data_IF_195156114942
#
_entry.id   IF_195156114942
#
_cell.length_a   1.000
_cell.length_b   1.000
_cell.length_c   1.000
_cell.angle_alpha   90.00
_cell.angle_beta   90.00
_cell.angle_gamma   90.00
#
_symmetry.space_group_name_H-M   'P 1'
#
loop_
_entity.id
_entity.type
_entity.pdbx_description
1 polymer ?
#
# COMPACT_ATOMS: atom_id res chain seq x y z
N UNK A 1 15.72 -20.49 -11.35
CA UNK A 1 17.51 -20.16 -10.50
C UNK A 1 17.90 -18.84 -10.82
N UNK A 2 17.31 -17.98 -9.78
CA UNK A 2 17.11 -17.84 -9.08
C UNK A 2 18.32 -16.36 -8.61
N UNK A 3 17.05 -15.24 -8.64
CA UNK A 3 17.76 -13.95 -7.94
C UNK A 3 16.76 -13.65 -7.07
N UNK A 4 15.42 -14.34 -5.97
CA UNK A 4 14.59 -13.90 -5.61
C UNK A 4 15.16 -13.43 -3.94
N UNK A 5 16.28 -14.66 -3.49
CA UNK A 5 16.44 -14.32 -2.24
C UNK A 5 18.02 -13.94 -1.68
N UNK A 6 17.43 -12.53 -1.19
CA UNK A 6 18.53 -11.91 -0.38
C UNK A 6 18.18 -10.62 0.38
N UNK A 7 17.01 -10.44 0.14
CA UNK A 7 16.35 -8.99 0.88
C UNK A 7 15.35 -9.72 2.48
N UNK A 8 15.59 -10.09 2.84
CA UNK A 8 15.03 -10.39 4.60
C UNK A 8 15.68 -9.33 5.20
N UNK A 9 14.96 -8.17 5.28
CA UNK A 9 14.89 -7.22 6.20
C UNK A 9 13.74 -7.18 6.87
N UNK A 10 13.96 -7.53 8.23
CA UNK A 10 13.08 -7.88 9.19
C UNK A 10 11.93 -6.90 9.22
N UNK A 11 10.86 -6.73 9.24
CA UNK A 11 9.85 -5.50 9.36
C UNK A 11 9.17 -6.13 10.80
N UNK A 12 10.27 -5.44 11.82
CA UNK A 12 9.56 -5.79 13.14
C UNK A 12 10.29 -4.71 13.88
N UNK A 13 11.03 -3.43 12.87
CA UNK A 13 11.95 -2.53 14.27
C UNK A 13 11.70 -1.18 14.40
N UNK A 14 10.48 -0.75 13.63
CA UNK A 14 10.19 0.30 13.87
C UNK A 14 8.64 0.89 13.80
N UNK A 15 7.66 -0.25 14.43
CA UNK A 15 6.34 -0.06 15.10
C UNK A 15 6.06 0.10 16.73
N UNK A 16 6.85 0.70 17.19
CA UNK A 16 7.05 0.92 18.14
C UNK A 16 7.78 1.96 18.94
N UNK A 17 7.24 3.42 18.97
CA UNK A 17 7.68 4.82 19.75
C UNK A 17 7.35 6.08 18.61
N UNK A 18 5.74 6.28 18.22
CA UNK A 18 4.98 7.75 18.17
C UNK A 18 4.10 7.77 19.48
N UNK A 19 5.00 8.15 20.28
CA UNK A 19 4.04 8.61 21.23
C UNK A 19 5.10 9.81 22.32
N UNK A 20 4.74 11.31 22.12
CA UNK A 20 5.53 12.56 22.68
C UNK A 20 6.55 12.29 22.49
N UNK A 21 7.25 14.18 21.86
CA UNK A 21 7.37 14.84 23.01
C UNK A 21 7.53 16.14 21.77
N UNK A 22 6.50 17.04 21.72
CA UNK A 22 6.51 18.37 21.49
C UNK A 22 8.07 19.18 22.03
N UNK A 23 8.73 19.74 21.06
CA UNK A 23 9.53 20.61 21.59
C UNK A 23 9.63 22.06 20.91
N UNK A 24 8.26 23.02 21.38
CA UNK A 24 8.52 24.19 22.23
C UNK A 24 10.33 24.52 22.02
N UNK A 25 9.80 25.74 21.42
CA UNK A 25 10.72 26.78 21.41
C UNK A 25 12.01 26.75 22.52
N UNK A 26 13.22 27.34 22.06
CA UNK A 26 14.78 27.59 22.83
C UNK A 26 13.83 28.44 23.37
N UNK A 27 14.47 28.42 24.76
CA UNK A 27 14.86 29.12 25.70
C UNK A 27 16.05 28.12 26.41
N UNK A 28 17.14 30.12 26.65
CA UNK A 28 18.32 29.13 27.04
C UNK A 28 18.37 28.87 28.74
N UNK A 29 18.80 27.64 28.85
CA UNK A 29 18.28 27.24 30.26
C UNK A 29 19.69 27.87 30.68
N UNK A 30 19.41 29.06 31.99
CA UNK A 30 20.78 30.01 32.79
C UNK A 30 21.54 28.96 33.74
N UNK A 31 22.48 29.49 33.52
CA UNK A 31 23.57 29.08 34.15
C UNK A 31 23.22 28.91 35.63
N UNK A 32 22.85 27.70 36.07
CA UNK A 32 22.55 27.27 37.20
C UNK A 32 23.80 27.19 38.23
N UNK A 33 24.36 27.97 39.02
CA UNK A 33 25.45 28.22 39.98
C UNK A 33 25.38 26.50 40.44
N UNK A 34 26.32 25.70 40.37
CA UNK A 34 26.65 24.78 41.33
C UNK A 34 28.30 25.38 41.59
N UNK A 35 27.96 26.48 42.77
CA UNK A 35 29.40 26.38 43.18
C UNK A 35 29.44 25.54 44.57
N UNK A 36 30.08 24.37 44.04
CA UNK A 36 30.69 23.59 44.22
C UNK A 36 32.10 23.80 44.43
N UNK A 37 32.50 24.79 45.35
CA UNK A 37 33.66 25.05 45.74
C UNK A 37 35.01 23.77 45.60
N UNK A 38 35.64 23.73 44.52
CA UNK A 38 37.02 22.75 44.58
C UNK A 38 37.04 22.87 45.41
N UNK A 39 37.01 22.26 46.51
CA UNK A 39 37.97 22.01 48.08
C UNK A 39 39.48 21.00 47.59
N UNK A 40 40.07 22.17 47.27
CA UNK A 40 41.71 22.22 46.80
C UNK A 40 42.37 21.64 47.99
N UNK A 41 42.08 21.01 48.94
CA UNK A 41 42.64 20.58 50.70
C UNK A 41 41.31 18.88 50.77
N UNK A 42 41.47 18.05 49.26
CA UNK A 42 40.59 17.32 49.77
C UNK A 42 41.88 16.30 49.38
N UNK A 43 42.24 15.00 49.69
CA UNK A 43 43.11 14.09 50.01
C UNK A 43 42.80 13.40 48.09
N UNK A 44 43.95 13.40 47.26
CA UNK A 44 43.77 13.08 46.10
C UNK A 44 42.96 11.48 45.90
N UNK A 45 43.22 10.59 46.37
CA UNK A 45 42.48 9.32 46.63
C UNK A 45 40.75 9.79 46.57
N UNK A 46 40.55 10.79 47.14
CA UNK A 46 39.00 11.12 47.58
C UNK A 46 38.56 11.67 45.95
N UNK A 47 38.82 12.56 45.66
CA UNK A 47 38.34 13.02 44.30
C UNK A 47 38.88 12.13 43.18
N UNK A 48 39.28 11.18 42.69
CA UNK A 48 39.74 10.05 42.14
C UNK A 48 38.56 9.19 42.45
N UNK A 49 38.32 9.11 43.97
CA UNK A 49 36.46 8.14 43.60
C UNK A 49 35.62 8.73 43.55
N UNK A 50 34.98 10.21 43.36
CA UNK A 50 34.12 11.04 43.08
C UNK A 50 34.15 10.97 41.77
N UNK A 51 35.26 11.11 41.00
CA UNK A 51 35.58 10.82 39.41
C UNK A 51 35.05 9.64 38.68
N UNK A 52 35.39 8.74 39.32
CA UNK A 52 35.05 7.54 39.12
C UNK A 52 33.32 6.97 39.66
N UNK A 53 32.98 7.58 40.66
CA UNK A 53 31.72 6.96 40.67
C UNK A 53 30.77 8.11 40.45
N UNK A 54 31.08 9.04 39.19
CA UNK A 54 30.02 10.08 38.49
C UNK A 54 30.62 9.65 36.71
N UNK A 55 31.75 8.89 36.69
CA UNK A 55 31.43 7.90 35.32
C UNK A 55 31.06 6.86 35.41
N UNK A 56 30.26 6.34 36.70
CA UNK A 56 29.35 5.48 36.66
C UNK A 56 30.25 4.11 37.57
N UNK A 57 31.28 4.08 37.87
CA UNK A 57 32.09 2.94 38.41
C UNK A 57 31.42 2.96 39.98
N UNK A 58 30.83 1.67 40.38
CA UNK A 58 30.53 1.25 42.02
C UNK A 58 31.45 1.63 42.64
N UNK A 59 30.49 2.98 43.81
CA UNK A 59 31.15 3.07 44.92
C UNK A 59 31.76 2.11 45.89
N UNK A 60 31.34 1.10 45.86
CA UNK A 60 32.07 -0.69 47.19
C UNK A 60 33.21 -0.63 46.48
N UNK A 61 32.95 -0.88 45.17
CA UNK A 61 34.74 -1.51 44.19
C UNK A 61 35.78 0.02 44.41
N UNK A 62 35.36 1.29 44.11
CA UNK A 62 35.86 2.46 44.12
C UNK A 62 36.79 2.59 45.45
N UNK A 63 36.26 2.43 46.97
CA UNK A 63 36.70 2.31 48.13
C UNK A 63 37.75 1.41 48.62
N UNK A 64 37.94 0.32 47.73
CA UNK A 64 38.92 -0.73 47.92
C UNK A 64 40.22 -0.29 46.77
N UNK A 65 40.20 0.10 45.66
CA UNK A 65 41.14 0.48 45.03
C UNK A 65 42.13 0.99 45.46
N UNK A 66 43.36 1.20 45.11
CA UNK A 66 44.65 2.15 44.68
C UNK A 66 44.30 3.20 43.83
N UNK A 67 45.37 4.03 43.86
CA UNK A 67 45.29 5.42 43.19
C UNK A 67 45.62 4.70 41.79
N UNK A 68 46.23 3.91 41.62
CA UNK A 68 46.71 3.73 40.00
C UNK A 68 45.62 2.99 39.52
N UNK A 69 45.21 2.09 40.25
CA UNK A 69 43.77 1.42 39.81
C UNK A 69 42.57 2.32 39.30
N UNK A 70 42.08 3.11 40.24
CA UNK A 70 41.14 4.14 40.06
C UNK A 70 41.76 5.17 38.76
N UNK A 71 42.86 5.63 38.42
CA UNK A 71 43.37 6.32 37.89
C UNK A 71 43.29 5.55 36.29
N UNK A 72 43.96 4.40 36.68
CA UNK A 72 43.65 3.20 35.11
C UNK A 72 41.91 3.61 34.36
N UNK A 73 41.06 3.09 35.57
CA UNK A 73 39.98 2.57 35.42
C UNK A 73 39.21 4.08 34.85
N UNK A 74 39.53 4.99 35.38
CA UNK A 74 38.69 6.52 34.88
C UNK A 74 39.57 6.50 33.48
N UNK A 75 40.66 6.63 33.03
CA UNK A 75 41.47 6.39 31.70
C UNK A 75 40.17 5.73 30.57
N UNK A 76 40.10 4.54 30.81
CA UNK A 76 39.57 3.51 30.72
C UNK A 76 38.20 4.15 30.31
N UNK A 77 37.51 4.08 31.14
CA UNK A 77 36.12 5.03 31.02
C UNK A 77 35.81 5.96 30.32
N UNK A 78 37.02 7.33 29.99
CA UNK A 78 36.89 8.18 29.77
C UNK A 78 37.60 8.11 28.09
N UNK A 79 38.13 7.11 27.64
CA UNK A 79 38.36 6.37 26.50
C UNK A 79 37.27 5.65 25.93
N UNK A 80 36.88 4.94 26.52
CA UNK A 80 35.21 4.34 25.85
C UNK A 80 34.68 5.33 25.35
N UNK A 81 33.74 6.37 26.49
CA UNK A 81 33.14 7.41 26.97
C UNK A 81 33.27 8.38 24.71
N UNK A 82 34.84 8.39 25.23
CA UNK A 82 35.44 9.26 23.97
C UNK A 82 34.70 8.68 22.48
N UNK A 83 35.24 7.19 22.26
CA UNK A 83 35.50 6.50 21.54
C UNK A 83 33.67 6.30 20.90
N UNK A 84 32.69 5.90 22.06
CA UNK A 84 31.47 6.23 21.93
C UNK A 84 30.80 6.96 20.78
N UNK A 85 31.20 7.85 21.53
CA UNK A 85 30.94 9.65 21.26
C UNK A 85 31.30 10.39 20.17
N UNK A 86 32.28 9.72 19.60
CA UNK A 86 33.17 9.81 18.73
C UNK A 86 32.24 9.03 17.26
N UNK A 87 31.71 8.03 17.56
CA UNK A 87 30.91 7.11 16.61
C UNK A 87 29.97 7.50 16.03
N UNK A 88 28.89 8.04 17.78
CA UNK A 88 27.68 8.73 17.41
C UNK A 88 27.78 9.98 16.72
N UNK A 89 29.19 10.78 16.93
CA UNK A 89 29.11 12.20 16.21
C UNK A 89 29.65 11.29 14.77
N UNK A 90 30.45 11.04 14.23
CA UNK A 90 30.60 10.44 13.28
C UNK A 90 29.26 9.98 12.05
N UNK A 91 28.22 9.08 12.66
CA UNK A 91 27.18 8.94 12.80
C UNK A 91 26.04 9.74 12.33
N UNK A 92 26.29 10.80 13.30
CA UNK A 92 25.30 12.09 13.16
C UNK A 92 25.67 12.93 11.90
N UNK A 93 26.95 12.91 11.69
CA UNK A 93 27.30 13.91 10.75
C UNK A 93 27.31 13.07 9.21
N UNK A 94 27.69 11.67 9.52
CA UNK A 94 27.07 10.88 8.25
C UNK A 94 25.71 11.15 7.68
N UNK A 95 24.75 10.95 8.75
CA UNK A 95 22.96 10.92 8.53
C UNK A 95 22.93 13.18 8.01
N UNK A 96 23.80 13.84 8.62
CA UNK A 96 23.82 15.27 8.31
C UNK A 96 24.57 15.55 6.97
N UNK A 97 25.54 14.72 6.98
CA UNK A 97 25.75 15.07 5.46
C UNK A 97 24.96 14.38 4.48
N UNK A 98 24.36 13.65 4.60
CA UNK A 98 23.14 12.68 3.66
C UNK A 98 21.85 13.67 3.43
N UNK A 99 21.59 14.39 4.70
CA UNK A 99 20.63 15.54 4.95
C UNK A 99 21.07 16.66 3.90
N UNK A 100 22.54 16.93 4.03
CA UNK A 100 22.81 18.51 3.35
C UNK A 100 22.32 18.03 1.37
N UNK A 101 22.85 16.80 1.55
CA UNK A 101 23.11 16.13 -0.21
C UNK A 101 21.52 15.96 -0.83
N UNK A 102 20.54 16.84 -0.28
CA UNK A 102 19.49 16.64 -0.76
C UNK A 102 18.93 14.86 -1.31
N UNK A 103 20.09 14.31 -1.38
CA UNK A 103 19.39 12.83 -1.55
C UNK A 103 18.88 11.80 -0.63
N UNK A 104 18.75 12.09 0.84
CA UNK A 104 17.97 11.27 1.98
C UNK A 104 16.51 11.60 1.57
N UNK A 105 16.35 12.70 1.25
CA UNK A 105 14.63 13.29 0.79
C UNK A 105 14.31 12.37 -0.27
N UNK A 106 15.48 12.70 -1.51
CA UNK A 106 14.86 11.98 -2.10
C UNK A 106 14.56 10.58 -2.29
N UNK A 107 15.55 9.87 -1.37
CA UNK A 107 15.59 8.13 -1.19
C UNK A 107 14.42 7.60 -1.03
N UNK A 108 13.85 8.91 0.31
CA UNK A 108 12.54 8.77 1.40
C UNK A 108 11.53 9.13 0.28
N UNK A 109 11.35 9.71 -0.67
CA UNK A 109 10.74 10.50 -1.85
C UNK A 109 10.43 9.09 -2.67
N UNK A 110 11.50 8.68 -3.00
CA UNK A 110 11.03 7.10 -4.14
C UNK A 110 10.60 6.23 -3.45
N UNK A 111 10.93 5.38 -2.08
CA UNK A 111 10.70 4.65 -1.24
C UNK A 111 9.29 4.94 -0.87
N UNK A 112 8.85 6.16 -0.21
CA UNK A 112 7.64 6.44 -0.15
C UNK A 112 6.55 6.19 -1.72
N UNK A 113 7.08 6.53 -3.06
CA UNK A 113 6.35 6.67 -4.35
C UNK A 113 6.09 4.46 -4.10
N UNK A 114 7.28 3.99 -4.04
CA UNK A 114 7.29 2.77 -4.38
C UNK A 114 6.35 2.10 -3.69
N UNK A 115 6.33 2.45 -2.20
CA UNK A 115 4.88 1.44 -1.39
C UNK A 115 3.64 1.84 -1.59
N UNK A 116 3.55 3.27 -2.06
CA UNK A 116 2.29 4.00 -2.44
C UNK A 116 2.08 2.91 -3.66
N UNK A 117 3.17 2.95 -5.05
CA UNK A 117 2.99 2.22 -6.11
C UNK A 117 2.23 0.37 -5.38
N UNK A 118 3.11 -0.02 -4.93
CA UNK A 118 2.48 -1.43 -4.52
C UNK A 118 1.55 -1.36 -3.75
N UNK A 119 0.97 -0.85 -2.86
CA UNK A 119 -0.43 -0.64 -2.12
C UNK A 119 -1.35 -0.25 -3.39
N UNK A 120 -1.45 0.80 -4.59
CA UNK A 120 -2.35 0.86 -5.33
C UNK A 120 -2.23 -0.71 -6.44
N UNK A 121 -1.58 -1.39 -6.58
CA UNK A 121 -1.30 -2.67 -7.43
C UNK A 121 -2.23 -3.43 -6.50
N UNK A 122 -2.02 -3.87 -5.31
CA UNK A 122 -2.54 -4.84 -4.51
C UNK A 122 -4.02 -4.39 -4.32
N UNK A 123 -4.54 -3.04 -4.29
CA UNK A 123 -6.04 -3.02 -4.07
C UNK A 123 -6.65 -2.80 -5.37
N UNK A 124 -5.33 -2.41 -6.66
CA UNK A 124 -6.34 -2.91 -7.90
C UNK A 124 -6.65 -4.64 -8.15
N UNK A 125 -5.73 -5.46 -7.43
CA UNK A 125 -5.84 -6.73 -7.91
C UNK A 125 -7.02 -7.09 -6.82
N UNK A 126 -6.76 -6.60 -5.41
CA UNK A 126 -8.20 -7.15 -4.35
C UNK A 126 -9.21 -6.46 -5.10
N UNK A 127 -9.45 -5.64 -5.76
CA UNK A 127 -10.93 -5.10 -6.99
C UNK A 127 -11.03 -5.33 -7.80
N UNK A 128 -10.21 -6.68 -8.02
CA UNK A 128 -10.16 -7.66 -9.56
C UNK A 128 -10.54 -6.09 -10.61
N UNK A 129 -9.79 -5.20 -10.60
CA UNK A 129 -9.38 -4.26 -11.47
C UNK A 129 -8.37 -4.69 -12.25
N UNK A 130 -8.16 -3.79 -13.91
CA UNK A 130 -7.25 -4.41 -14.81
C UNK A 130 -6.07 -3.42 -13.85
N UNK A 131 -5.04 -3.55 -14.33
CA UNK A 131 -3.75 -3.01 -13.73
C UNK A 131 -3.32 -1.42 -15.00
N UNK A 132 -4.20 -1.58 -15.98
CA UNK A 132 -4.87 -0.48 -16.55
C UNK A 132 -5.22 0.49 -15.87
N UNK A 133 -6.16 0.01 -15.15
CA UNK A 133 -6.83 1.54 -14.57
C UNK A 133 -5.68 2.37 -13.61
N UNK A 134 -5.03 1.46 -13.20
CA UNK A 134 -3.97 1.85 -11.89
C UNK A 134 -2.70 3.36 -12.94
N UNK A 135 -2.86 3.20 -13.92
CA UNK A 135 -2.14 4.06 -14.81
C UNK A 135 -2.59 5.63 -14.95
N UNK A 136 -4.41 5.53 -14.50
CA UNK A 136 -4.88 6.25 -14.44
C UNK A 136 -4.36 7.48 -12.85
N UNK A 137 -4.39 7.02 -12.10
CA UNK A 137 -4.06 7.09 -10.70
C UNK A 137 -2.71 7.72 -10.79
N UNK A 138 -2.22 9.30 -9.99
CA UNK A 138 -1.04 9.50 -10.02
C UNK A 138 -0.73 9.78 -8.89
N UNK A 139 0.61 8.98 -8.29
CA UNK A 139 1.27 8.61 -7.06
C UNK A 139 1.96 9.45 -6.73
N UNK A 140 2.49 10.75 -7.65
CA UNK A 140 3.46 11.51 -7.20
C UNK A 140 3.10 12.68 -6.54
N UNK A 141 2.13 13.27 -6.82
CA UNK A 141 1.80 14.43 -5.97
C UNK A 141 2.00 14.02 -4.34
N UNK A 142 1.08 12.58 -4.35
CA UNK A 142 0.99 11.47 -2.45
C UNK A 142 2.53 11.48 -2.21
N UNK A 143 3.67 11.48 -3.09
CA UNK A 143 4.83 10.65 -2.44
C UNK A 143 5.33 12.53 -1.09
N UNK A 144 4.74 13.63 -1.16
CA UNK A 144 5.02 14.70 -0.65
C UNK A 144 4.18 14.53 0.76
N UNK A 145 2.84 14.22 0.91
CA UNK A 145 2.94 14.25 2.26
C UNK A 145 2.84 13.21 3.07
N UNK A 146 1.99 12.85 4.43
CA UNK A 146 3.08 12.00 5.35
C UNK A 146 2.54 10.55 4.84
N UNK A 147 2.81 9.31 4.99
CA UNK A 147 2.82 7.76 4.37
C UNK A 147 1.36 7.62 5.26
N UNK A 148 1.05 8.30 6.37
CA UNK A 148 -0.56 7.78 6.49
C UNK A 148 -1.61 8.60 5.91
N UNK A 149 -1.22 10.00 5.18
CA UNK A 149 -2.48 10.62 4.86
C UNK A 149 -2.15 10.39 3.10
N UNK A 150 -1.31 10.49 2.29
CA UNK A 150 -0.92 9.36 1.26
C UNK A 150 -1.61 8.18 1.11
N UNK A 151 -1.49 7.15 2.17
CA UNK A 151 -2.23 5.71 1.74
C UNK A 151 -3.83 5.94 2.01
N UNK A 152 -4.59 7.01 2.64
CA UNK A 152 -6.24 7.29 3.17
C UNK A 152 -6.14 8.21 1.95
N UNK A 153 -5.55 8.96 1.31
CA UNK A 153 -6.07 9.57 -0.30
C UNK A 153 -5.65 8.83 -1.34
N UNK A 154 -4.84 7.60 -1.58
CA UNK A 154 -4.63 6.69 -2.09
C UNK A 154 -5.93 5.50 -2.01
N UNK A 155 -6.37 5.29 -1.22
CA UNK A 155 -7.30 4.10 -1.08
C UNK A 155 -8.83 5.05 -1.08
N UNK A 156 -9.19 5.85 -0.86
CA UNK A 156 -10.37 7.10 -1.00
C UNK A 156 -10.45 7.12 -2.55
N UNK A 157 -9.66 7.79 -2.76
CA UNK A 157 -9.57 7.72 -4.46
C UNK A 157 -9.75 6.47 -5.74
N UNK A 158 -9.32 5.78 -5.01
CA UNK A 158 -9.27 3.82 -5.70
C UNK A 158 -10.61 3.25 -5.22
N UNK A 159 -10.83 3.51 -4.14
CA UNK A 159 -12.68 3.82 -4.67
C UNK A 159 -13.68 3.98 -4.58
N UNK A 160 -13.65 5.35 -5.00
CA UNK A 160 -14.16 6.26 -5.80
C UNK A 160 -14.09 5.65 -7.25
N UNK A 161 -13.33 5.32 -7.82
CA UNK A 161 -13.08 4.73 -9.21
C UNK A 161 -13.45 3.51 -8.83
N UNK A 162 -13.51 2.48 -8.32
CA UNK A 162 -14.05 0.94 -8.45
C UNK A 162 -15.77 1.33 -8.19
N UNK A 163 -16.08 2.29 -7.05
CA UNK A 163 -17.49 2.60 -7.14
C UNK A 163 -17.80 2.89 -8.34
N UNK A 164 -17.49 3.70 -9.12
CA UNK A 164 -17.58 4.53 -10.18
C UNK A 164 -17.58 3.46 -11.63
N UNK A 165 -16.86 2.29 -11.66
CA UNK A 165 -16.67 1.36 -12.28
C UNK A 165 -17.42 0.48 -11.97
N UNK A 166 -18.01 0.09 -11.06
CA UNK A 166 -19.40 -0.69 -10.70
C UNK A 166 -20.55 -0.30 -11.05
N UNK A 167 -20.87 1.09 -10.77
CA UNK A 167 -21.93 2.05 -11.59
C UNK A 167 -22.19 1.63 -12.87
N UNK A 168 -20.79 2.11 -13.95
CA UNK A 168 -20.86 2.03 -15.47
C UNK A 168 -21.19 0.30 -15.91
N UNK A 169 -20.79 -0.16 -15.04
CA UNK A 169 -21.13 -2.26 -15.41
C UNK A 169 -21.95 -2.21 -15.46
N UNK A 170 -22.97 -2.11 -13.93
CA UNK A 170 -23.99 -2.35 -13.43
C UNK A 170 -25.16 -1.58 -14.91
N UNK A 171 -24.83 -0.44 -14.90
CA UNK A 171 -25.44 0.60 -15.90
C UNK A 171 -25.78 -0.15 -17.38
N UNK A 172 -24.36 -0.46 -17.73
CA UNK A 172 -24.20 -1.28 -19.33
C UNK A 172 -24.47 -2.59 -19.17
N UNK A 173 -24.77 -3.44 -18.23
CA UNK A 173 -25.65 -4.94 -17.78
C UNK A 173 -27.08 -4.32 -18.15
N UNK A 174 -27.64 -3.48 -17.27
CA UNK A 174 -28.99 -3.00 -17.19
C UNK A 174 -29.28 -2.87 -18.56
N UNK A 175 -28.49 -2.03 -19.55
CA UNK A 175 -28.94 -1.53 -20.56
C UNK A 175 -28.86 -2.52 -21.69
N UNK A 176 -27.72 -3.71 -21.12
CA UNK A 176 -27.70 -5.35 -22.61
C UNK A 176 -28.90 -5.66 -22.01
N UNK A 177 -29.49 -5.95 -20.54
CA UNK A 177 -30.44 -6.84 -20.15
C UNK A 177 -31.89 -6.24 -20.82
N UNK A 178 -32.20 -5.12 -21.03
CA UNK A 178 -32.73 -4.22 -20.93
C UNK A 178 -33.40 -4.57 -22.56
N UNK A 179 -32.72 -4.33 -23.68
CA UNK A 179 -32.32 -4.51 -24.54
C UNK A 179 -32.08 -5.92 -25.77
N UNK A 180 -31.79 -6.73 -24.52
CA UNK A 180 -31.80 -8.36 -24.70
C UNK A 180 -33.72 -8.65 -24.28
N UNK A 181 -33.81 -7.91 -23.34
CA UNK A 181 -35.44 -8.32 -22.76
C UNK A 181 -36.29 -7.85 -23.99
N UNK A 182 -35.91 -7.06 -24.84
CA UNK A 182 -36.88 -6.37 -25.53
C UNK A 182 -36.90 -6.93 -27.02
N UNK A 183 -35.69 -7.28 -27.02
CA UNK A 183 -35.07 -8.34 -28.07
C UNK A 183 -35.77 -9.93 -28.52
N UNK A 184 -35.71 -10.51 -27.34
CA UNK A 184 -36.21 -11.49 -27.21
C UNK A 184 -37.44 -11.65 -27.16
N UNK A 185 -38.53 -10.48 -26.83
CA UNK A 185 -40.10 -10.39 -26.97
C UNK A 185 -41.08 -10.07 -28.38
N UNK A 186 -39.82 -9.24 -29.63
CA UNK A 186 -39.90 -8.89 -30.08
C UNK A 186 -39.78 -10.02 -31.25
N UNK A 187 -39.09 -11.12 -31.39
CA UNK A 187 -38.88 -12.15 -32.35
C UNK A 187 -39.89 -13.10 -32.25
N UNK A 188 -41.13 -12.44 -32.23
CA UNK A 188 -42.31 -13.08 -32.35
C UNK A 188 -42.55 -13.09 -33.90
N UNK A 189 -42.12 -12.95 -34.69
CA UNK A 189 -42.35 -12.84 -36.13
C UNK A 189 -41.82 -14.05 -37.08
N UNK A 190 -41.71 -15.16 -36.16
CA UNK A 190 -42.29 -16.05 -37.30
C UNK A 190 -43.91 -16.48 -36.79
N UNK A 191 -44.16 -15.90 -37.01
CA UNK A 191 -45.87 -16.20 -37.49
C UNK A 191 -45.32 -17.59 -38.46
N UNK A 192 -45.71 -18.76 -37.87
CA UNK A 192 -45.83 -20.33 -39.04
C UNK A 192 -46.72 -19.56 -40.14
N UNK A 193 -46.21 -19.80 -41.24
CA UNK A 193 -47.11 -19.31 -42.07
C UNK A 193 -48.18 -20.29 -42.30
N UNK A 194 -49.63 -19.90 -42.20
CA UNK A 194 -50.81 -20.76 -41.98
C UNK A 194 -50.79 -21.66 -42.75
N UNK A 195 -50.70 -23.05 -42.06
CA UNK A 195 -50.35 -24.29 -43.38
C UNK A 195 -52.20 -24.01 -44.19
N UNK A 196 -51.98 -24.16 -45.17
CA UNK A 196 -53.43 -24.50 -45.91
C UNK A 196 -54.63 -25.19 -45.49
N UNK A 197 -55.53 -24.90 -45.14
CA UNK A 197 -56.80 -25.32 -44.81
C UNK A 197 -57.74 -25.96 -45.35
N UNK A 198 -57.65 -25.32 -46.96
CA UNK A 198 -58.69 -25.93 -47.88
C UNK A 198 -57.89 -26.23 -49.41
N UNK A 199 -58.46 -27.12 -50.09
CA UNK A 199 -58.01 -27.74 -51.81
C UNK A 199 -57.52 -26.17 -52.35
N UNK A 200 -58.30 -25.34 -52.73
CA UNK A 200 -58.16 -23.97 -53.37
C UNK A 200 -57.42 -23.21 -52.64
N UNK A 201 -56.62 -22.88 -51.30
CA UNK A 201 -55.85 -22.47 -50.95
C UNK A 201 -54.45 -22.95 -51.01
N UNK A 202 -54.76 -24.75 -50.99
CA UNK A 202 -53.23 -25.38 -51.38
C UNK A 202 -52.73 -25.30 -53.13
N UNK A 203 -53.88 -24.74 -53.89
CA UNK A 203 -53.95 -24.99 -55.16
C UNK A 203 -53.44 -23.43 -55.51
N UNK A 204 -53.51 -22.62 -54.98
CA UNK A 204 -53.29 -20.98 -55.02
C UNK A 204 -51.77 -20.61 -54.86
N UNK A 205 -51.31 -21.72 -54.27
CA UNK A 205 -49.57 -21.73 -53.82
C UNK A 205 -48.88 -21.95 -54.60
N UNK A 206 -47.64 -21.06 -55.11
CA UNK A 206 -46.82 -21.57 -55.85
C UNK A 206 -46.08 -22.80 -55.63
N UNK A 207 -46.06 -23.43 -56.61
CA UNK A 207 -45.82 -25.05 -56.64
C UNK A 207 -44.16 -25.21 -55.77
N UNK A 208 -43.42 -24.34 -55.83
CA UNK A 208 -42.49 -24.62 -54.66
C UNK A 208 -43.11 -25.27 -53.00
N UNK A 209 -44.15 -24.13 -52.91
CA UNK A 209 -44.70 -24.08 -51.65
C UNK A 209 -45.68 -25.57 -51.49
N UNK A 210 -46.57 -25.78 -52.86
CA UNK A 210 -47.08 -27.13 -52.76
C UNK A 210 -46.23 -28.35 -52.44
N UNK A 211 -45.03 -28.62 -53.38
CA UNK A 211 -44.00 -29.09 -52.60
C UNK A 211 -43.09 -29.43 -51.55
N UNK A 212 -43.28 -27.79 -50.96
CA UNK A 212 -42.66 -27.86 -49.87
C UNK A 212 -43.94 -28.40 -48.54
N UNK A 213 -45.50 -28.48 -48.73
CA UNK A 213 -45.82 -29.48 -48.15
C UNK A 213 -46.15 -30.52 -48.23
N UNK A 214 -46.31 -30.53 -49.46
CA UNK A 214 -45.98 -32.06 -49.77
C UNK A 214 -44.90 -33.28 -48.97
N UNK A 215 -44.29 -32.76 -49.11
CA UNK A 215 -42.71 -33.12 -48.05
C UNK A 215 -42.81 -32.91 -47.05
N UNK A 216 -43.27 -31.79 -46.45
CA UNK A 216 -43.40 -31.52 -44.77
C UNK A 216 -44.65 -32.55 -44.33
N UNK A 217 -45.38 -32.27 -44.52
CA UNK A 217 -47.08 -32.15 -44.66
C UNK A 217 -47.31 -33.25 -45.59
N UNK A 218 -47.49 -34.64 -45.78
CA UNK A 218 -47.94 -35.50 -46.73
C UNK A 218 -49.13 -35.52 -46.17
N UNK A 219 -49.76 -35.95 -45.01
CA UNK A 219 -51.11 -36.42 -44.56
C UNK A 219 -51.91 -35.40 -44.71
N UNK A 220 -51.77 -34.09 -44.62
CA UNK A 220 -52.59 -32.97 -44.86
C UNK A 220 -52.56 -32.75 -46.34
N UNK A 221 -51.57 -32.52 -46.90
CA UNK A 221 -51.36 -32.92 -48.34
C UNK A 221 -52.60 -33.62 -49.10
N UNK A 222 -52.30 -34.72 -48.75
CA UNK A 222 -53.28 -36.38 -49.26
C UNK A 222 -55.07 -35.48 -48.72
N UNK A 223 -54.83 -35.34 -47.21
CA UNK A 223 -56.08 -34.91 -46.90
C UNK A 223 -56.98 -33.65 -47.52
N UNK A 224 -56.03 -32.78 -48.35
CA UNK A 224 -56.52 -31.54 -49.22
C UNK A 224 -56.71 -31.79 -50.65
N UNK A 225 -55.99 -33.01 -50.89
CA UNK A 225 -56.25 -33.29 -52.69
C UNK A 225 -57.77 -34.06 -52.37
N UNK A 226 -58.05 -35.28 -51.71
CA UNK A 226 -59.17 -36.02 -51.29
C UNK A 226 -59.66 -35.70 -50.87
N UNK A 227 -60.32 -34.85 -49.99
CA UNK A 227 -61.44 -33.81 -49.20
C UNK A 227 -62.13 -33.42 -50.44
N UNK A 228 -62.49 -33.09 -51.41
CA UNK A 228 -62.94 -32.24 -52.41
C UNK A 228 -64.63 -33.12 -53.23
#
# INVERSE_FOLDING_TARGET
MSELEKRGIDIQLFAEGDENATQQEQKPVENTNQEEAIKDDGDPIEVLRATAIQLGLNPEDVAIMTKKELQSQIDSAVTRAIKTREEKLKKQAEIEKMKEKGQYEQLLRQERKEALEDLKNTYLQAKGLPNEFGVLINVDPLADLSLTEAKEQLVSTLDSVAQKINELVEAKVNEKLKSLEAGSFTQSSNIPEALPKTRDELLSLPYEKQVEIFTKYPDLYNKLMQGG
#
